data_IF_221901941170
#
_entry.id   IF_221901941170
#
_cell.length_a   1.000
_cell.length_b   1.000
_cell.length_c   1.000
_cell.angle_alpha   90.00
_cell.angle_beta   90.00
_cell.angle_gamma   90.00
#
_symmetry.space_group_name_H-M   'P 1'
#
loop_
_entity.id
_entity.type
_entity.pdbx_description
1 polymer ?
#
# COMPACT_ATOMS: atom_id res chain seq x y z
N UNK A 1 6.11 2.23 17.43
CA UNK A 1 7.87 2.64 18.00
C UNK A 1 8.13 2.45 16.44
N UNK A 2 8.18 3.89 15.95
CA UNK A 2 8.89 3.80 14.24
C UNK A 2 10.30 3.81 14.61
N UNK A 3 10.80 2.63 13.90
CA UNK A 3 12.16 2.03 13.82
C UNK A 3 13.32 3.01 12.82
N UNK A 4 14.03 3.81 13.57
CA UNK A 4 14.86 4.89 12.91
C UNK A 4 15.96 3.99 12.44
N UNK A 5 15.39 3.70 10.98
CA UNK A 5 15.93 3.08 9.92
C UNK A 5 17.84 3.93 9.62
N UNK A 6 18.55 3.32 9.97
CA UNK A 6 20.42 4.14 10.34
C UNK A 6 19.95 3.87 8.84
N UNK A 7 20.73 4.83 7.84
CA UNK A 7 20.75 4.83 6.11
C UNK A 7 21.82 5.01 5.95
N UNK A 8 22.74 4.96 6.63
CA UNK A 8 24.62 5.62 6.76
C UNK A 8 25.21 3.83 6.93
N UNK A 9 24.80 2.40 6.74
CA UNK A 9 25.89 1.55 6.69
C UNK A 9 24.36 0.48 6.40
N UNK A 10 24.48 0.00 5.19
CA UNK A 10 23.61 -1.44 5.07
C UNK A 10 23.84 -2.49 5.77
N UNK A 11 23.01 -3.74 6.23
CA UNK A 11 23.45 -4.46 7.07
C UNK A 11 23.97 -5.61 5.91
N UNK A 12 24.93 -5.85 6.41
CA UNK A 12 25.94 -6.96 5.77
C UNK A 12 25.87 -8.43 5.82
N UNK A 13 26.01 -8.98 5.20
CA UNK A 13 25.39 -10.84 5.41
C UNK A 13 26.41 -11.56 4.57
N UNK A 14 27.03 -12.43 5.40
CA UNK A 14 27.82 -13.58 4.79
C UNK A 14 26.98 -14.54 4.08
N UNK A 15 27.21 -14.63 2.86
CA UNK A 15 26.20 -16.10 2.44
C UNK A 15 27.27 -17.26 1.79
N UNK A 16 26.58 -18.71 2.38
CA UNK A 16 27.23 -19.52 2.04
C UNK A 16 26.41 -20.19 0.45
N UNK A 17 27.19 -19.61 -0.34
CA UNK A 17 26.77 -20.05 -1.78
C UNK A 17 27.38 -21.83 -2.25
N UNK A 18 26.25 -22.18 -2.71
CA UNK A 18 26.60 -23.89 -3.44
C UNK A 18 27.93 -23.48 -4.62
N UNK A 19 28.49 -24.80 -4.96
CA UNK A 19 29.64 -24.37 -6.20
C UNK A 19 29.09 -24.09 -7.31
N UNK A 20 29.86 -23.10 -7.66
CA UNK A 20 28.88 -22.33 -9.11
C UNK A 20 28.20 -21.86 -9.30
N UNK A 21 27.44 -21.38 -8.25
CA UNK A 21 26.50 -20.67 -7.84
C UNK A 21 26.79 -18.70 -8.18
N UNK A 22 28.24 -18.92 -7.79
CA UNK A 22 28.73 -17.44 -7.72
C UNK A 22 28.96 -17.14 -8.80
N UNK A 23 29.69 -17.50 -9.46
CA UNK A 23 29.75 -17.76 -11.14
C UNK A 23 28.85 -17.45 -11.90
N UNK A 24 27.87 -17.92 -12.27
CA UNK A 24 25.95 -17.85 -12.29
C UNK A 24 25.95 -16.64 -12.22
N UNK A 25 25.93 -15.90 -11.13
CA UNK A 25 25.51 -14.91 -10.58
C UNK A 25 26.37 -13.53 -11.22
N UNK A 26 27.83 -13.74 -11.22
CA UNK A 26 28.59 -13.04 -11.88
C UNK A 26 28.33 -12.74 -13.65
N UNK A 27 28.44 -14.01 -13.90
CA UNK A 27 27.73 -14.06 -15.48
C UNK A 27 26.43 -12.88 -16.02
N UNK A 28 25.30 -13.02 -15.23
CA UNK A 28 24.50 -12.49 -14.95
C UNK A 28 24.40 -10.73 -14.64
N UNK A 29 24.99 -10.87 -13.58
CA UNK A 29 25.47 -8.94 -13.09
C UNK A 29 26.24 -8.29 -14.48
N UNK A 30 27.29 -9.57 -15.05
CA UNK A 30 27.85 -8.39 -16.00
C UNK A 30 27.40 -8.10 -17.13
N UNK A 31 26.66 -9.41 -17.55
CA UNK A 31 25.80 -9.36 -18.71
C UNK A 31 24.58 -8.12 -18.63
N UNK A 32 24.17 -7.57 -17.41
CA UNK A 32 23.41 -6.62 -17.17
C UNK A 32 24.16 -5.27 -16.48
N UNK A 33 25.42 -5.15 -16.47
CA UNK A 33 26.37 -4.22 -16.18
C UNK A 33 26.02 -3.59 -14.56
N UNK A 34 25.99 -4.72 -13.95
CA UNK A 34 25.63 -4.31 -12.66
C UNK A 34 26.95 -5.20 -11.78
N UNK A 35 27.35 -4.29 -10.36
CA UNK A 35 28.00 -5.50 -9.80
C UNK A 35 27.17 -6.88 -9.00
N UNK A 36 27.67 -8.10 -8.96
CA UNK A 36 27.47 -8.80 -8.15
C UNK A 36 26.11 -8.48 -7.13
N UNK A 37 26.76 -7.40 -5.96
CA UNK A 37 25.80 -7.30 -4.97
C UNK A 37 24.48 -6.95 -5.56
N UNK A 38 24.35 -5.77 -6.21
CA UNK A 38 23.32 -5.36 -6.95
C UNK A 38 22.41 -5.96 -7.74
N UNK A 39 23.25 -7.10 -8.22
CA UNK A 39 22.43 -8.40 -8.96
C UNK A 39 21.71 -9.25 -7.91
N UNK A 40 22.41 -9.34 -6.67
CA UNK A 40 21.67 -10.18 -5.54
C UNK A 40 20.32 -9.62 -5.06
N UNK A 41 21.04 -8.28 -4.38
CA UNK A 41 19.53 -7.68 -3.84
C UNK A 41 18.43 -7.11 -5.14
N UNK A 42 18.56 -6.99 -6.13
CA UNK A 42 17.54 -6.58 -7.27
C UNK A 42 16.48 -8.28 -6.97
N UNK A 43 17.67 -9.16 -7.36
CA UNK A 43 16.57 -10.31 -7.41
C UNK A 43 16.03 -10.53 -5.69
N UNK A 44 16.62 -10.38 -5.07
CA UNK A 44 15.79 -10.61 -3.62
C UNK A 44 14.92 -9.59 -3.23
N UNK A 45 14.98 -8.03 -3.45
CA UNK A 45 13.69 -7.30 -3.62
C UNK A 45 12.63 -7.32 -4.52
N UNK A 46 12.96 -8.51 -5.46
CA UNK A 46 12.07 -9.04 -6.35
C UNK A 46 11.08 -10.08 -5.62
N UNK A 47 11.86 -10.92 -5.18
CA UNK A 47 11.27 -12.46 -4.38
C UNK A 47 10.82 -11.77 -3.20
N UNK A 48 11.39 -11.18 -2.54
CA UNK A 48 10.72 -9.88 -1.05
C UNK A 48 10.51 -8.72 -1.24
N UNK A 49 9.25 -8.56 -1.82
CA UNK A 49 9.07 -7.14 -1.99
C UNK A 49 8.98 -6.63 -0.65
N UNK A 50 9.25 -5.44 -0.27
CA UNK A 50 8.37 -4.09 0.50
C UNK A 50 7.20 -4.84 0.82
N UNK A 51 6.47 -5.44 2.09
CA UNK A 51 4.83 -5.37 2.43
C UNK A 51 4.65 -4.24 2.51
N UNK A 52 3.46 -3.84 1.40
CA UNK A 52 2.56 -2.78 2.15
C UNK A 52 2.37 -2.57 3.21
N UNK A 53 2.20 -1.67 3.50
CA UNK A 53 0.84 -1.20 5.27
C UNK A 53 -0.26 -1.50 4.42
N UNK A 54 -1.21 -1.52 6.03
CA UNK A 54 -2.57 -1.49 5.37
C UNK A 54 -3.04 -0.14 4.78
N UNK A 55 -2.18 1.22 5.59
CA UNK A 55 -2.89 2.14 5.41
C UNK A 55 -2.44 2.47 3.77
N UNK A 56 -1.17 2.10 3.07
CA UNK A 56 -1.06 2.33 1.85
C UNK A 56 -2.31 1.12 0.73
N UNK A 57 -2.31 0.46 1.30
CA UNK A 57 -3.00 -0.85 0.76
C UNK A 57 -4.84 -0.42 0.68
N UNK A 58 -5.50 0.31 1.95
CA UNK A 58 -6.71 1.35 1.70
C UNK A 58 -6.40 2.48 0.17
N UNK A 59 -5.36 3.29 0.44
CA UNK A 59 -4.94 4.12 -0.32
C UNK A 59 -4.87 3.44 -2.10
N UNK A 60 -4.52 2.41 -2.22
CA UNK A 60 -4.44 1.62 -3.62
C UNK A 60 -6.17 0.91 -3.80
N UNK A 61 -6.91 0.96 -2.66
CA UNK A 61 -8.35 0.56 -3.28
C UNK A 61 -8.94 1.63 -3.30
N UNK A 62 -8.88 2.57 -2.81
CA UNK A 62 -9.94 4.18 -3.13
C UNK A 62 -9.40 4.57 -4.40
N UNK A 63 -7.88 4.41 -5.06
CA UNK A 63 -7.55 4.40 -6.69
C UNK A 63 -8.23 4.10 -7.41
N UNK A 64 -8.20 2.50 -7.53
CA UNK A 64 -8.97 1.40 -7.89
C UNK A 64 -10.27 1.04 -7.79
N UNK A 65 -11.07 1.83 -6.96
CA UNK A 65 -12.63 2.09 -7.10
C UNK A 65 -12.58 3.43 -7.62
N UNK A 66 -11.69 4.60 -7.95
CA UNK A 66 -12.19 5.66 -8.97
C UNK A 66 -12.00 5.17 -10.22
N UNK A 67 -10.90 4.59 -10.92
CA UNK A 67 -11.22 3.92 -11.62
C UNK A 67 -12.39 3.14 -12.33
N UNK A 68 -12.55 2.47 -11.40
CA UNK A 68 -13.75 1.50 -11.60
C UNK A 68 -14.61 2.39 -11.66
N UNK A 69 -15.16 3.28 -10.92
CA UNK A 69 -16.34 4.31 -10.99
C UNK A 69 -16.58 4.98 -12.64
N UNK A 70 -15.44 5.56 -12.66
CA UNK A 70 -15.17 5.84 -14.45
C UNK A 70 -15.74 5.05 -15.38
N UNK A 71 -15.66 3.61 -14.92
CA UNK A 71 -15.95 2.92 -16.06
C UNK A 71 -17.43 2.48 -15.91
N UNK A 72 -18.04 2.63 -15.16
CA UNK A 72 -19.19 2.00 -14.56
C UNK A 72 -20.28 3.57 -14.22
N UNK A 73 -22.01 2.91 -14.33
CA UNK A 73 -23.02 3.75 -14.24
C UNK A 73 -22.49 4.94 -12.88
N UNK A 74 -22.49 5.72 -12.41
CA UNK A 74 -22.32 6.64 -11.28
C UNK A 74 -22.92 5.87 -9.60
N UNK A 75 -23.88 5.96 -10.21
CA UNK A 75 -25.07 5.31 -9.07
C UNK A 75 -24.16 4.34 -8.43
N UNK A 76 -24.55 2.98 -9.19
CA UNK A 76 -23.68 1.38 -9.11
C UNK A 76 -22.10 2.18 -8.64
N UNK A 77 -21.46 3.12 -9.03
CA UNK A 77 -19.88 3.00 -8.46
C UNK A 77 -20.06 4.31 -7.11
N UNK A 78 -20.94 4.50 -7.31
CA UNK A 78 -21.58 5.27 -5.60
C UNK A 78 -22.02 4.47 -4.64
N UNK A 79 -22.45 3.23 -4.86
CA UNK A 79 -23.10 2.42 -3.95
C UNK A 79 -21.70 1.18 -3.35
N UNK A 80 -20.98 0.83 -4.70
CA UNK A 80 -19.82 0.21 -4.28
C UNK A 80 -18.83 0.84 -3.31
N UNK A 81 -18.27 2.37 -3.56
CA UNK A 81 -17.71 3.08 -2.77
C UNK A 81 -18.03 2.88 -1.69
N UNK A 82 -19.49 3.32 -1.17
CA UNK A 82 -20.06 3.47 0.00
C UNK A 82 -19.90 2.27 0.38
N UNK A 83 -20.25 0.96 0.40
CA UNK A 83 -19.87 -0.53 1.09
C UNK A 83 -19.15 -0.64 1.60
N UNK A 84 -17.72 0.05 0.59
CA UNK A 84 -16.27 -0.02 0.93
C UNK A 84 -15.91 0.74 2.52
N UNK A 85 -16.41 1.33 1.98
CA UNK A 85 -15.72 2.72 3.27
C UNK A 85 -16.79 2.28 3.93
N UNK A 86 -17.69 2.14 4.27
CA UNK A 86 -18.58 1.81 5.65
C UNK A 86 -18.04 0.29 6.05
N UNK A 87 -17.31 -0.51 5.66
CA UNK A 87 -16.25 -1.79 5.64
C UNK A 87 -15.50 -1.56 6.33
N UNK A 88 -14.66 -1.03 6.00
CA UNK A 88 -13.40 -0.33 6.24
C UNK A 88 -13.49 0.84 7.78
N UNK A 89 -14.91 1.44 7.68
CA UNK A 89 -15.18 2.09 8.91
C UNK A 89 -15.74 1.40 10.18
N UNK A 90 -16.27 0.16 9.85
CA UNK A 90 -16.46 -0.33 10.67
C UNK A 90 -15.06 -1.75 11.53
N UNK A 91 -14.26 -1.68 10.56
CA UNK A 91 -13.31 -2.36 11.02
C UNK A 91 -12.02 -1.28 12.07
N UNK A 92 -11.95 0.04 11.29
CA UNK A 92 -11.70 0.80 12.19
C UNK A 92 -12.13 1.37 13.77
N UNK A 93 -13.40 1.37 13.57
CA UNK A 93 -14.18 1.28 14.63
C UNK A 93 -14.37 0.58 15.81
N UNK A 94 -14.22 -0.68 15.81
CA UNK A 94 -14.08 -1.95 16.01
C UNK A 94 -15.31 -2.15 16.38
N UNK A 95 -16.19 -2.00 14.95
CA UNK A 95 -17.13 -3.60 15.20
C UNK A 95 -16.47 -4.51 14.51
N UNK A 96 -15.72 -5.05 14.36
CA UNK A 96 -15.25 -6.66 13.75
C UNK A 96 -14.29 -6.93 14.68
N UNK A 97 -14.99 -7.90 15.50
CA UNK A 97 -14.19 -8.59 16.68
C UNK A 97 -12.63 -8.87 16.19
N UNK A 98 -12.57 -9.51 14.79
CA UNK A 98 -10.94 -10.27 14.52
C UNK A 98 -9.71 -9.36 14.17
N UNK A 99 -9.84 -8.34 14.45
CA UNK A 99 -9.21 -7.48 13.57
C UNK A 99 -8.44 -6.60 15.47
N UNK A 100 -6.83 -6.51 15.56
CA UNK A 100 -6.17 -5.99 16.34
C UNK A 100 -6.04 -4.64 16.21
N UNK A 101 -5.60 -3.76 17.62
CA UNK A 101 -5.33 -2.30 17.53
C UNK A 101 -4.56 -1.33 16.35
N UNK A 102 -3.25 -2.25 16.24
CA UNK A 102 -2.54 -1.85 15.13
C UNK A 102 -2.78 -2.12 14.53
N UNK A 103 -3.97 -3.12 13.45
CA UNK A 103 -4.16 -3.21 12.41
C UNK A 103 -5.53 -2.06 11.96
N UNK A 104 -6.26 -2.10 12.85
CA UNK A 104 -6.94 -0.97 13.06
C UNK A 104 -6.75 0.57 13.16
N UNK A 105 -5.61 0.72 13.75
CA UNK A 105 -4.78 2.45 13.78
C UNK A 105 -4.55 2.69 12.03
N UNK A 106 -4.17 1.18 11.23
CA UNK A 106 -3.93 1.84 10.24
C UNK A 106 -4.97 1.70 9.05
N UNK A 107 -5.82 1.03 9.20
CA UNK A 107 -6.60 1.48 8.38
C UNK A 107 -7.66 2.51 8.44
N UNK A 108 -7.61 3.17 9.99
CA UNK A 108 -7.99 4.56 10.46
C UNK A 108 -6.99 6.15 9.71
N UNK A 109 -6.42 5.53 9.55
CA UNK A 109 -5.04 6.35 8.71
C UNK A 109 -5.47 6.43 7.56
N UNK A 110 -5.39 5.25 6.72
CA UNK A 110 -5.39 4.90 5.33
C UNK A 110 -7.58 5.59 4.92
N UNK A 111 -8.25 5.66 5.69
CA UNK A 111 -9.41 5.94 5.74
C UNK A 111 -9.64 7.68 5.74
N UNK A 112 -8.61 8.11 6.83
CA UNK A 112 -8.43 9.59 6.68
C UNK A 112 -7.80 10.43 5.32
N UNK A 113 -6.93 9.45 5.09
CA UNK A 113 -6.22 9.85 3.96
C UNK A 113 -7.26 9.85 2.39
N UNK A 114 -7.95 8.55 2.56
CA UNK A 114 -9.12 8.44 1.59
C UNK A 114 -10.11 9.52 1.75
N UNK A 115 -10.52 10.08 2.97
CA UNK A 115 -11.73 10.99 3.01
C UNK A 115 -11.06 12.65 2.88
N UNK A 116 -9.75 12.82 3.29
CA UNK A 116 -8.92 14.30 2.38
C UNK A 116 -8.66 14.36 1.57
N UNK A 117 -8.13 12.77 0.77
CA UNK A 117 -8.59 13.09 -1.16
C UNK A 117 -9.64 13.57 -1.60
N UNK A 118 -10.85 12.88 -1.23
CA UNK A 118 -12.20 13.21 -1.64
C UNK A 118 -12.78 14.45 -1.32
N UNK A 119 -12.52 15.00 0.05
CA UNK A 119 -12.87 16.56 0.10
C UNK A 119 -12.27 17.18 -0.71
N UNK A 120 -10.42 17.57 -1.22
CA UNK A 120 -10.27 18.04 -2.03
C UNK A 120 -10.80 17.71 -3.32
N UNK A 121 -11.19 16.64 -4.24
CA UNK A 121 -12.00 16.85 -5.07
C UNK A 121 -13.25 17.08 -5.37
N UNK A 122 -13.79 17.05 -4.00
CA UNK A 122 -15.43 17.79 -3.63
C UNK A 122 -15.54 19.21 -4.17
N UNK A 123 -13.92 19.94 -3.27
CA UNK A 123 -14.14 21.92 -3.36
C UNK A 123 -13.42 21.83 -5.19
N UNK A 124 -13.37 21.10 -5.80
CA UNK A 124 -12.94 21.53 -7.38
C UNK A 124 -13.93 21.15 -8.24
N UNK A 125 -15.16 20.50 -7.96
CA UNK A 125 -16.09 19.66 -8.36
C UNK A 125 -17.31 20.09 -8.52
N UNK A 126 -17.94 20.34 -6.93
CA UNK A 126 -19.01 21.12 -6.54
C UNK A 126 -19.40 19.32 -5.96
N UNK A 127 -19.67 19.59 -4.10
CA UNK A 127 -19.44 18.24 -3.62
C UNK A 127 -20.60 17.10 -4.01
N UNK A 128 -20.38 16.15 -4.11
CA UNK A 128 -21.73 14.76 -3.73
C UNK A 128 -21.99 14.89 -2.41
N UNK A 129 -23.26 14.65 -2.27
CA UNK A 129 -24.33 14.97 -0.73
C UNK A 129 -23.50 13.81 0.14
N UNK A 130 -22.85 12.53 0.04
CA UNK A 130 -21.86 11.77 0.81
C UNK A 130 -20.97 11.63 1.56
N UNK A 131 -20.30 13.01 1.28
CA UNK A 131 -18.69 13.56 2.25
C UNK A 131 -20.04 14.31 3.15
N UNK A 132 -20.99 15.13 2.93
CA UNK A 132 -21.73 16.14 3.75
C UNK A 132 -22.51 15.55 4.83
N UNK A 133 -22.98 14.38 4.62
CA UNK A 133 -23.60 13.63 5.85
C UNK A 133 -23.21 12.79 7.42
N UNK A 134 -21.79 12.81 7.51
CA UNK A 134 -21.25 12.02 8.67
C UNK A 134 -20.64 13.51 9.73
N UNK A 135 -21.06 14.67 9.73
CA UNK A 135 -20.68 16.08 10.28
C UNK A 135 -21.53 16.17 11.20
N UNK A 136 -22.22 14.74 12.21
CA UNK A 136 -23.01 15.76 13.23
C UNK A 136 -23.01 14.49 14.42
#
# INVERSE_FOLDING_TARGET
MRSVVNRSNPDQFQLRLPPGLRERIKAVAEANGRSINAEIVRVLEREFPEPWTLEERVDQLHGLLGMLGQAMPKDAADDVIRHVHETLTAIATGRTSDVDEDTRGEVLRGLARWEGTALKDAEGQGVPAFFLRNRT
#
